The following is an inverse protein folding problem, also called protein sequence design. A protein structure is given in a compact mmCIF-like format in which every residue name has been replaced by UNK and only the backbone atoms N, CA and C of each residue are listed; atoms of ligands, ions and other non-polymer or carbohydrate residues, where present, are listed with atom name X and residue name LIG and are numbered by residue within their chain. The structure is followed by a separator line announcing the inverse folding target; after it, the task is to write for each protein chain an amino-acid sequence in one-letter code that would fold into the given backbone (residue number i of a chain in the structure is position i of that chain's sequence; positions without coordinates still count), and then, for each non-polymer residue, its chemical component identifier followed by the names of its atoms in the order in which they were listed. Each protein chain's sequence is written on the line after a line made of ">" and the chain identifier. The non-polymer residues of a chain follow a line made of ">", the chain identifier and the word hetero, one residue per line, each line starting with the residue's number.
data_IF_294577451538
#
_entry.id   IF_294577451538
#
_cell.length_a   1.000
_cell.length_b   1.000
_cell.length_c   1.000
_cell.angle_alpha   90.00
_cell.angle_beta   90.00
_cell.angle_gamma   90.00
#
_symmetry.space_group_name_H-M   'P 1'
#
loop_
_entity.id
_entity.type
_entity.pdbx_description
1 polymer ?
#
# COMPACT_ATOMS: atom_id res chain seq x y z
N UNK A 1 11.39 -19.23 -1.02
CA UNK A 1 11.17 -18.21 0.34
C UNK A 1 10.38 -16.94 0.33
N UNK A 2 9.65 -16.86 1.50
CA UNK A 2 8.86 -16.06 1.79
C UNK A 2 9.37 -15.14 2.67
N UNK A 3 9.12 -13.63 3.10
CA UNK A 3 9.40 -13.19 3.94
C UNK A 3 7.84 -12.60 4.11
N UNK A 4 7.60 -13.03 5.91
CA UNK A 4 6.17 -12.74 5.89
C UNK A 4 6.01 -11.26 6.64
N UNK A 5 7.14 -11.08 7.56
CA UNK A 5 7.49 -10.10 7.93
C UNK A 5 7.80 -8.28 7.19
N UNK A 6 7.23 -7.71 7.92
CA UNK A 6 7.58 -6.38 7.47
C UNK A 6 9.06 -6.20 7.41
N UNK A 7 9.66 -5.57 6.10
CA UNK A 7 10.84 -4.91 6.36
C UNK A 7 11.14 -3.20 6.12
N UNK A 8 12.27 -2.89 6.72
CA UNK A 8 12.53 -1.45 6.84
C UNK A 8 12.64 -1.00 5.59
N UNK A 9 12.38 -0.65 4.34
CA UNK A 9 12.48 -0.19 2.99
C UNK A 9 14.32 1.03 2.91
N UNK A 10 14.01 1.69 4.37
CA UNK A 10 15.03 2.40 4.26
C UNK A 10 16.44 2.21 4.55
N UNK A 11 16.38 0.60 4.97
CA UNK A 11 17.27 -0.76 5.02
C UNK A 11 17.73 -1.15 4.16
N UNK A 12 16.97 -1.14 3.20
CA UNK A 12 17.71 -1.99 1.77
C UNK A 12 18.74 -1.37 1.01
N UNK A 13 20.18 -2.27 1.28
CA UNK A 13 21.38 -1.65 0.57
C UNK A 13 21.84 -2.88 -0.80
N UNK A 14 22.43 -1.89 -1.54
CA UNK A 14 22.42 -3.06 -2.57
C UNK A 14 23.56 -4.43 -2.24
N UNK A 15 23.52 -4.59 -1.30
CA UNK A 15 24.44 -5.89 -0.20
C UNK A 15 23.35 -6.89 -0.07
N UNK A 16 22.17 -6.43 0.54
CA UNK A 16 21.24 -7.10 1.02
C UNK A 16 19.96 -7.48 0.28
N UNK A 17 19.94 -6.31 -0.82
CA UNK A 17 19.14 -6.79 -2.12
C UNK A 17 19.27 -8.12 -3.00
N UNK A 18 20.85 -7.82 -2.83
CA UNK A 18 21.47 -9.19 -3.44
C UNK A 18 21.69 -10.52 -2.74
N UNK A 19 21.38 -10.40 -1.45
CA UNK A 19 21.06 -11.49 -0.75
C UNK A 19 19.69 -11.86 -1.04
N UNK A 20 18.77 -10.77 -0.80
CA UNK A 20 17.22 -11.27 -1.35
C UNK A 20 17.14 -12.03 -2.65
N UNK A 21 17.77 -11.29 -4.31
CA UNK A 21 17.62 -12.13 -4.92
C UNK A 21 18.46 -13.45 -5.15
N UNK A 22 19.50 -13.67 -3.99
CA UNK A 22 20.48 -14.69 -4.77
C UNK A 22 19.70 -16.31 -3.72
N UNK A 23 18.74 -15.99 -2.40
CA UNK A 23 17.92 -16.89 -1.66
C UNK A 23 16.22 -16.92 -2.31
N UNK A 24 16.10 -16.38 -3.44
CA UNK A 24 15.10 -16.46 -4.59
C UNK A 24 13.89 -16.03 -3.82
N UNK A 25 14.17 -14.91 -2.79
CA UNK A 25 12.36 -14.63 -1.93
C UNK A 25 11.60 -13.95 -3.09
N UNK A 26 10.54 -14.68 -3.15
CA UNK A 26 8.97 -14.44 -4.02
C UNK A 26 8.35 -13.48 -3.69
N UNK A 27 8.30 -12.88 -2.22
CA UNK A 27 8.10 -11.89 -1.77
C UNK A 27 8.12 -11.45 -0.53
N UNK A 28 8.05 -10.24 -0.99
CA UNK A 28 8.73 -9.07 0.19
C UNK A 28 7.48 -8.25 0.58
N UNK A 29 7.61 -7.73 1.67
CA UNK A 29 6.47 -7.19 2.27
C UNK A 29 7.39 -5.68 3.35
N UNK A 30 6.65 -4.40 2.84
CA UNK A 30 7.02 -3.62 3.41
C UNK A 30 6.23 -2.60 4.59
N UNK A 31 6.36 -1.74 4.87
CA UNK A 31 5.37 -0.79 5.77
C UNK A 31 5.45 0.66 5.11
N UNK A 32 4.51 1.21 5.00
CA UNK A 32 4.62 2.94 5.34
C UNK A 32 3.52 3.24 5.94
N UNK A 33 3.87 3.49 7.19
CA UNK A 33 2.51 3.85 8.63
C UNK A 33 3.01 5.32 8.68
N UNK A 34 3.69 5.89 8.46
CA UNK A 34 3.84 7.29 8.48
C UNK A 34 3.27 9.02 7.58
N UNK A 35 2.64 8.97 7.31
CA UNK A 35 2.17 9.58 6.31
C UNK A 35 3.05 10.62 5.79
N UNK A 36 4.33 11.35 7.12
CA UNK A 36 4.83 12.55 6.96
C UNK A 36 6.28 11.98 6.19
N UNK A 37 6.53 10.33 6.40
CA UNK A 37 7.14 9.94 5.75
C UNK A 37 7.39 9.53 4.62
N UNK A 38 8.44 10.37 3.72
CA UNK A 38 9.31 10.53 1.90
C UNK A 38 9.65 9.13 1.84
N UNK A 39 8.96 8.05 1.56
CA UNK A 39 9.81 6.39 1.64
C UNK A 39 9.73 6.54 0.10
N UNK A 40 9.39 7.48 -1.01
CA UNK A 40 9.36 7.22 -2.54
C UNK A 40 10.85 6.76 -3.04
N UNK A 41 11.81 8.03 -2.54
CA UNK A 41 13.05 7.49 -2.89
C UNK A 41 13.56 5.69 -2.65
N UNK A 42 13.22 5.51 -1.54
CA UNK A 42 13.56 4.18 -1.34
C UNK A 42 12.93 3.24 -1.98
N UNK A 43 11.31 2.89 -2.13
CA UNK A 43 11.23 2.50 -2.83
C UNK A 43 11.28 2.84 -4.32
N UNK A 44 11.81 3.21 -5.14
CA UNK A 44 12.23 3.52 -6.43
C UNK A 44 13.54 2.92 -5.91
N UNK A 45 14.38 2.98 -5.58
CA UNK A 45 15.77 2.41 -5.66
C UNK A 45 15.80 1.13 -5.10
N UNK A 46 14.89 0.26 -4.35
CA UNK A 46 14.36 -1.26 -4.09
C UNK A 46 14.11 -1.95 -5.49
N UNK A 47 13.30 -0.99 -6.29
CA UNK A 47 13.15 -1.72 -7.62
C UNK A 47 14.45 -2.25 -8.75
N UNK A 48 15.55 -0.88 -8.58
CA UNK A 48 16.35 -1.08 -9.00
C UNK A 48 17.28 -1.90 -8.99
N UNK A 49 17.10 -2.57 -7.57
CA UNK A 49 17.97 -3.63 -6.62
C UNK A 49 17.19 -5.25 -6.77
N UNK A 50 16.14 -5.04 -6.76
CA UNK A 50 15.45 -6.23 -6.84
C UNK A 50 15.25 -7.17 -7.78
N UNK A 51 15.33 -7.93 -8.02
CA UNK A 51 14.73 -8.86 -9.46
C UNK A 51 13.29 -9.48 -9.15
N UNK A 52 12.85 -9.25 -7.75
CA UNK A 52 11.06 -9.45 -8.27
C UNK A 52 10.38 -8.41 -9.03
N UNK A 53 9.67 -8.97 -10.20
CA UNK A 53 9.21 -8.52 -10.91
C UNK A 53 7.87 -7.90 -11.33
N UNK A 54 6.87 -9.01 -9.85
CA UNK A 54 5.35 -8.83 -10.19
C UNK A 54 5.26 -8.19 -9.29
N UNK A 55 4.37 -7.25 -9.34
CA UNK A 55 4.22 -6.31 -8.52
C UNK A 55 3.57 -6.50 -7.28
N UNK A 56 2.55 -7.65 -7.68
CA UNK A 56 1.66 -8.26 -6.88
C UNK A 56 2.66 -9.27 -4.84
N UNK A 57 3.92 -9.06 -5.73
CA UNK A 57 5.11 -9.59 -4.74
C UNK A 57 5.82 -8.71 -4.13
N UNK A 58 5.18 -7.63 -4.00
CA UNK A 58 6.11 -6.48 -3.34
C UNK A 58 5.29 -5.45 -3.06
N UNK A 59 4.39 -6.17 -1.67
CA UNK A 59 3.45 -5.75 -0.93
C UNK A 59 3.83 -4.60 -0.40
N UNK A 60 2.78 -3.62 0.39
CA UNK A 60 3.61 -2.62 1.10
C UNK A 60 2.34 -2.25 1.76
N UNK A 61 2.39 -2.38 3.42
CA UNK A 61 1.21 -2.18 4.42
C UNK A 61 1.13 -0.56 4.79
N UNK A 62 0.03 -0.46 4.42
CA UNK A 62 -0.25 1.56 4.90
C UNK A 62 -1.23 1.25 6.12
N UNK A 63 -0.90 1.83 7.39
CA UNK A 63 -1.79 2.26 8.32
C UNK A 63 -2.47 3.08 7.96
N UNK A 64 -3.73 2.93 7.93
CA UNK A 64 -4.71 4.10 8.13
C UNK A 64 -5.13 4.79 8.98
N UNK A 65 -6.10 5.92 9.10
CA UNK A 65 -6.70 6.38 10.66
C UNK A 65 -5.76 6.35 11.66
N UNK A 66 -4.85 6.56 11.60
CA UNK A 66 -3.52 6.50 12.32
C UNK A 66 -3.00 7.93 12.60
N UNK A 67 -3.17 8.92 12.76
CA UNK A 67 -3.12 10.68 12.98
C UNK A 67 -3.01 10.87 11.40
N UNK A 68 -3.43 10.20 10.84
CA UNK A 68 -3.59 10.67 8.66
C UNK A 68 -5.03 10.61 8.72
N UNK A 69 -4.87 11.76 7.52
CA UNK A 69 -6.29 11.66 7.28
C UNK A 69 -6.66 10.26 5.68
N UNK A 70 -7.92 10.95 5.17
CA UNK A 70 -8.35 10.02 4.35
C UNK A 70 -7.47 10.20 3.16
N UNK A 71 -7.22 10.98 2.81
CA UNK A 71 -6.34 12.15 1.69
C UNK A 71 -4.71 11.53 1.86
N UNK A 72 -4.21 11.26 3.13
CA UNK A 72 -2.84 11.33 3.14
C UNK A 72 -3.07 9.70 2.89
N UNK A 73 -3.88 8.88 3.49
CA UNK A 73 -4.22 7.53 3.17
C UNK A 73 -4.31 7.09 1.64
N UNK A 74 -5.13 7.66 1.26
CA UNK A 74 -5.29 7.62 -0.47
C UNK A 74 -4.00 7.80 -1.01
N UNK A 75 -3.33 9.06 -0.79
CA UNK A 75 -2.14 9.36 -1.58
C UNK A 75 -1.21 7.82 -1.71
N UNK A 76 -0.71 7.58 -0.35
CA UNK A 76 0.45 6.44 -0.29
C UNK A 76 -0.48 4.90 -1.15
N UNK A 77 -1.75 4.72 -1.05
CA UNK A 77 -1.71 3.76 -1.53
C UNK A 77 -1.94 4.32 -3.48
N UNK A 78 -2.33 5.09 -3.73
CA UNK A 78 -2.02 5.48 -5.29
C UNK A 78 -0.56 5.75 -5.47
N UNK A 79 -0.24 6.36 -4.81
CA UNK A 79 1.67 6.65 -5.23
C UNK A 79 2.04 4.86 -5.52
N UNK A 80 2.02 4.17 -3.84
CA UNK A 80 2.41 2.86 -4.00
C UNK A 80 2.15 2.02 -5.51
N UNK A 81 0.82 2.16 -6.15
CA UNK A 81 0.35 1.68 -7.30
C UNK A 81 1.16 1.86 -8.08
N UNK A 82 1.46 3.55 -8.53
CA UNK A 82 1.84 3.80 -9.27
C UNK A 82 3.02 3.84 -9.44
N UNK A 83 4.09 3.27 -8.43
CA UNK A 83 5.32 2.78 -8.32
C UNK A 83 5.75 1.43 -8.74
N UNK A 84 4.38 0.34 -8.47
CA UNK A 84 4.12 -0.90 -8.80
C UNK A 84 4.36 -1.96 -7.90
N UNK A 85 3.93 -1.28 -6.85
CA UNK A 85 3.71 -1.96 -5.53
C UNK A 85 2.22 -2.11 -5.70
N UNK A 86 2.27 -3.58 -4.26
CA UNK A 86 0.99 -4.32 -4.45
C UNK A 86 0.59 -3.60 -2.37
N UNK A 87 -0.15 -1.99 -3.03
CA UNK A 87 -0.66 -1.73 -1.42
C UNK A 87 -1.87 -2.67 -0.34
N UNK A 88 -1.57 -2.42 0.46
CA UNK A 88 -2.55 -3.25 1.50
C UNK A 88 -2.92 -2.42 2.93
N UNK A 89 -4.40 -2.02 2.97
CA UNK A 89 -4.51 -0.82 4.06
C UNK A 89 -4.76 -1.89 4.98
N UNK A 90 -4.37 -1.25 6.40
CA UNK A 90 -4.65 -1.24 7.44
C UNK A 90 -5.33 -0.29 8.08
N UNK A 91 -6.76 -0.92 9.13
CA UNK A 91 -6.87 0.46 9.79
C UNK A 91 -6.93 0.69 11.48
N UNK A 92 -6.07 1.54 11.78
CA UNK A 92 -5.91 1.73 13.33
C UNK A 92 -7.53 2.15 13.74
N UNK A 93 -7.85 1.40 14.85
CA UNK A 93 -8.83 1.58 15.52
C UNK A 93 -10.20 1.35 14.38
N UNK A 94 -10.29 0.36 13.78
CA UNK A 94 -11.11 0.14 12.63
C UNK A 94 -12.85 0.40 13.06
N UNK A 95 -13.09 -0.28 14.33
CA UNK A 95 -14.04 -0.02 14.82
C UNK A 95 -15.05 1.45 14.88
N UNK A 96 -14.00 2.52 15.04
CA UNK A 96 -14.42 3.61 14.88
C UNK A 96 -14.03 4.37 13.99
N UNK A 97 -13.22 4.14 13.13
CA UNK A 97 -12.77 4.75 12.02
C UNK A 97 -13.39 5.10 11.33
N UNK A 98 -13.70 6.01 10.16
CA UNK A 98 -14.80 7.41 8.87
C UNK A 98 -14.90 5.82 8.37
N UNK A 99 -16.49 5.89 7.53
CA UNK A 99 -16.97 5.35 6.84
C UNK A 99 -16.33 4.94 5.58
N UNK A 100 -15.32 6.16 5.39
CA UNK A 100 -14.64 6.29 4.00
C UNK A 100 -13.27 5.43 3.90
N UNK A 101 -12.64 5.64 5.36
CA UNK A 101 -11.45 4.89 5.83
C UNK A 101 -11.85 3.16 5.48
N UNK A 102 -13.04 3.02 5.62
CA UNK A 102 -13.47 1.45 6.05
C UNK A 102 -13.46 1.32 4.66
N UNK A 103 -14.18 2.01 3.60
CA UNK A 103 -14.47 1.28 2.08
C UNK A 103 -13.21 1.85 1.51
N UNK A 104 -12.46 2.38 1.71
CA UNK A 104 -10.76 2.36 1.03
C UNK A 104 -10.27 1.10 1.60
N UNK A 105 -10.40 0.38 2.45
CA UNK A 105 -9.89 -0.50 2.57
C UNK A 105 -10.14 -1.83 1.93
N UNK A 106 -11.66 -1.83 1.98
CA UNK A 106 -12.48 -2.55 0.69
C UNK A 106 -11.84 -2.87 -0.53
N UNK A 107 -11.77 -1.58 -1.17
CA UNK A 107 -10.99 -1.21 -2.17
C UNK A 107 -10.21 -1.55 -2.71
N UNK A 108 -9.24 -1.27 -1.83
CA UNK A 108 -7.59 -1.68 -1.86
C UNK A 108 -7.00 -3.22 -1.59
N UNK A 109 -8.17 -3.83 -0.69
CA UNK A 109 -7.47 -5.47 -0.29
C UNK A 109 -8.18 -6.28 -0.86
N UNK A 110 -9.76 -5.77 -1.70
CA UNK A 110 -9.96 -6.50 -2.49
C UNK A 110 -9.41 -6.61 -3.82
N UNK A 111 -8.62 -7.37 -4.38
CA UNK A 111 -7.57 -7.10 -5.89
C UNK A 111 -8.16 -7.25 -7.21
N UNK A 112 -9.08 -7.86 -7.01
CA UNK A 112 -9.93 -8.17 -7.97
C UNK A 112 -11.01 -6.76 -8.31
N UNK A 113 -11.02 -5.90 -7.26
CA UNK A 113 -11.59 -4.85 -7.72
C UNK A 113 -10.36 -3.88 -7.55
N UNK A 114 -9.38 -3.67 -6.82
CA UNK A 114 -8.57 -3.00 -7.19
C UNK A 114 -7.74 -2.47 -8.17
N UNK A 115 -7.55 -3.96 -9.01
CA UNK A 115 -6.88 -3.90 -10.24
C UNK A 115 -8.16 -3.38 -11.66
N UNK A 116 -9.29 -3.49 -11.40
CA UNK A 116 -10.22 -3.35 -12.57
C UNK A 116 -10.70 -1.98 -11.97
N UNK A 117 -11.16 -1.58 -11.02
CA UNK A 117 -11.71 -0.34 -10.98
C UNK A 117 -10.31 0.94 -11.19
N UNK A 118 -10.66 1.83 -12.08
CA UNK A 118 -8.94 2.77 -11.82
C UNK A 118 -9.36 3.60 -10.74
N UNK A 119 -10.33 4.35 -10.09
CA UNK A 119 -9.94 5.07 -9.19
C UNK A 119 -11.04 4.73 -8.00
N UNK A 120 -10.69 4.99 -6.62
CA UNK A 120 -11.45 4.88 -5.58
C UNK A 120 -12.53 5.83 -5.77
N UNK A 121 -12.57 6.63 -6.24
CA UNK A 121 -14.06 7.25 -6.70
C UNK A 121 -15.03 6.91 -7.67
N UNK A 122 -14.20 5.87 -8.18
CA UNK A 122 -14.97 5.17 -9.14
C UNK A 122 -15.82 4.02 -8.50
N UNK A 123 -15.22 3.21 -7.18
CA UNK A 123 -15.19 2.39 -6.58
C UNK A 123 -16.72 3.21 -5.28
N UNK A 124 -16.50 4.39 -5.30
CA UNK A 124 -17.16 4.71 -4.17
C UNK A 124 -17.73 5.96 -4.68
N UNK A 125 -18.51 6.18 -5.53
CA UNK A 125 -19.14 7.11 -6.41
C UNK A 125 -19.90 7.98 -5.51
N UNK A 126 -20.93 7.43 -4.51
CA UNK A 126 -21.78 8.24 -3.57
C UNK A 126 -20.80 8.85 -3.00
N UNK A 127 -19.42 8.89 -2.76
CA UNK A 127 -18.63 10.00 -2.06
C UNK A 127 -18.27 11.38 -2.58
N UNK A 128 -18.62 11.60 -3.81
CA UNK A 128 -18.63 12.76 -4.70
C UNK A 128 -19.54 13.45 -4.11
N UNK A 129 -20.92 12.69 -4.16
CA UNK A 129 -21.61 13.60 -4.01
C UNK A 129 -22.35 14.18 -2.74
N UNK A 130 -21.74 12.71 -1.59
CA UNK A 130 -22.16 13.26 -0.21
C UNK A 130 -23.55 12.76 0.01
N UNK A 131 -24.23 11.91 -0.90
CA UNK A 131 -25.26 11.22 -0.79
C UNK A 131 -26.10 10.27 0.39
N UNK A 132 -26.86 10.99 1.18
CA UNK A 132 -27.14 10.62 2.55
C UNK A 132 -27.32 8.77 2.62
N UNK A 133 -27.78 8.30 1.95
CA UNK A 133 -28.06 7.09 1.82
C UNK A 133 -27.05 5.72 1.82
N UNK A 134 -25.63 6.77 2.07
CA UNK A 134 -24.39 5.97 1.97
C UNK A 134 -23.96 5.79 3.56
N UNK A 135 -25.02 6.17 4.64
CA UNK A 135 -24.73 6.34 5.70
C UNK A 135 -25.21 4.75 6.66
#
# INVERSE_FOLDING_TARGET
>A
MDFTQGLDIRLITPDNAALLNRVRVKTVHFAWDNPDDDLIPYFRRFLELSRIKDHRKRRVYVLANYGSTHEQDLYRVETLLGLGYDPYLMIYDRPNAPRITRQLQRYVNNKRIFYTVPHFADYAPDWKGGKPHEN
#
